data_IF_405433678828
#
_entry.id   IF_405433678828
#
_cell.length_a   1.000
_cell.length_b   1.000
_cell.length_c   1.000
_cell.angle_alpha   90.00
_cell.angle_beta   90.00
_cell.angle_gamma   90.00
#
_symmetry.space_group_name_H-M   'P 1'
#
loop_
_entity.id
_entity.type
_entity.pdbx_description
1 polymer ?
#
# COMPACT_ATOMS: atom_id res chain seq x y z
N UNK A 1 56.80 -7.71 -38.76
CA UNK A 1 56.22 -6.71 -37.62
C UNK A 1 57.66 -6.43 -36.46
N UNK A 2 58.36 -5.66 -36.26
CA UNK A 2 58.93 -5.40 -34.76
C UNK A 2 58.32 -6.05 -33.54
N UNK A 3 58.81 -6.44 -32.63
CA UNK A 3 58.14 -6.78 -31.02
C UNK A 3 57.50 -5.50 -30.36
N UNK A 4 58.71 -4.49 -30.52
CA UNK A 4 58.21 -2.98 -30.34
C UNK A 4 56.89 -2.20 -30.87
N UNK A 5 56.23 -2.47 -31.79
CA UNK A 5 55.77 -1.90 -32.75
C UNK A 5 53.96 -2.89 -31.84
N UNK A 6 54.74 -4.22 -31.58
CA UNK A 6 53.67 -4.73 -31.93
C UNK A 6 53.27 -4.30 -29.52
N UNK A 7 54.30 -4.54 -29.32
CA UNK A 7 54.51 -4.19 -27.72
C UNK A 7 53.33 -2.20 -27.93
N UNK A 8 54.04 -1.39 -28.39
CA UNK A 8 53.54 -0.25 -28.87
C UNK A 8 51.96 0.13 -29.06
N UNK A 9 51.69 -0.66 -29.82
CA UNK A 9 49.99 -1.26 -30.52
C UNK A 9 49.31 -1.26 -29.53
N UNK A 10 50.22 -2.86 -28.93
CA UNK A 10 48.67 -3.02 -27.31
C UNK A 10 48.57 -1.85 -26.06
N UNK A 11 49.54 -1.08 -25.61
CA UNK A 11 49.86 0.12 -24.83
C UNK A 11 48.78 0.97 -25.40
N UNK A 12 48.86 1.22 -26.94
CA UNK A 12 47.73 2.10 -27.41
C UNK A 12 46.29 1.99 -27.48
N UNK A 13 45.88 0.92 -27.49
CA UNK A 13 44.63 -0.32 -27.24
C UNK A 13 44.69 0.14 -26.07
N UNK A 14 45.24 -0.31 -25.52
CA UNK A 14 44.79 -1.12 -23.93
C UNK A 14 44.24 0.86 -23.29
N UNK A 15 45.17 1.59 -23.45
CA UNK A 15 45.41 2.97 -23.09
C UNK A 15 44.22 3.80 -23.54
N UNK A 16 43.51 3.49 -24.66
CA UNK A 16 42.62 3.98 -25.42
C UNK A 16 41.25 3.49 -24.91
N UNK A 17 41.43 1.93 -24.99
CA UNK A 17 39.73 1.55 -24.28
C UNK A 17 39.17 1.79 -23.23
N UNK A 18 40.32 2.06 -21.78
CA UNK A 18 40.62 2.35 -20.87
C UNK A 18 39.83 3.87 -20.74
N UNK A 19 40.16 4.90 -21.62
CA UNK A 19 40.16 6.33 -21.44
C UNK A 19 38.82 6.43 -21.88
N UNK A 20 38.28 5.54 -22.56
CA UNK A 20 36.90 5.75 -23.84
C UNK A 20 35.82 5.00 -22.60
N UNK A 21 36.11 3.61 -22.18
CA UNK A 21 35.35 2.70 -21.82
C UNK A 21 35.03 2.90 -20.21
N UNK A 22 36.46 3.16 -19.43
CA UNK A 22 35.90 3.06 -18.35
C UNK A 22 34.82 4.54 -17.40
N UNK A 23 35.05 5.92 -18.34
CA UNK A 23 34.20 6.86 -18.09
C UNK A 23 32.42 6.39 -18.45
N UNK A 24 32.36 5.75 -19.65
CA UNK A 24 31.14 5.07 -20.37
C UNK A 24 30.63 4.21 -19.01
N UNK A 25 31.36 3.71 -18.46
CA UNK A 25 30.66 2.53 -17.64
C UNK A 25 30.38 2.69 -16.21
N UNK A 26 31.25 4.01 -16.03
CA UNK A 26 30.87 4.61 -14.79
C UNK A 26 29.48 5.42 -14.47
N UNK A 27 29.24 6.06 -15.67
CA UNK A 27 28.27 7.20 -16.11
C UNK A 27 26.76 5.95 -16.31
N UNK A 28 26.98 4.96 -16.80
CA UNK A 28 26.23 3.57 -17.08
C UNK A 28 25.32 3.34 -15.59
N UNK A 29 26.77 2.83 -14.76
CA UNK A 29 26.50 2.58 -13.16
C UNK A 29 25.35 3.92 -12.45
N UNK A 30 26.43 5.09 -12.63
CA UNK A 30 25.76 6.25 -12.03
C UNK A 30 24.08 6.41 -12.25
N UNK A 31 23.62 5.94 -13.50
CA UNK A 31 22.37 6.66 -14.03
C UNK A 31 21.17 5.61 -13.23
N UNK A 32 22.02 3.56 -13.71
CA UNK A 32 21.48 3.02 -13.43
C UNK A 32 21.08 3.68 -11.39
N UNK A 33 21.77 3.64 -11.05
CA UNK A 33 21.80 3.67 -9.29
C UNK A 33 20.36 4.69 -8.88
N UNK A 34 20.72 6.02 -9.74
CA UNK A 34 19.87 7.03 -9.45
C UNK A 34 18.51 6.68 -10.20
N UNK A 35 18.20 5.98 -11.08
CA UNK A 35 16.89 6.14 -12.04
C UNK A 35 16.58 4.35 -10.67
N UNK A 36 17.31 3.44 -10.06
CA UNK A 36 16.63 2.94 -8.79
C UNK A 36 16.16 3.41 -7.73
N UNK A 37 16.66 4.34 -7.41
CA UNK A 37 16.73 4.95 -6.06
C UNK A 37 15.51 6.31 -6.62
N UNK A 38 15.30 6.69 -7.70
CA UNK A 38 14.31 7.62 -7.65
C UNK A 38 12.86 6.71 -7.78
N UNK A 39 12.79 5.22 -8.37
CA UNK A 39 12.14 4.20 -8.80
C UNK A 39 11.29 4.45 -6.97
N UNK A 40 12.09 3.78 -6.55
CA UNK A 40 11.98 3.26 -5.03
C UNK A 40 11.01 4.37 -4.15
N UNK A 41 11.70 5.89 -4.41
CA UNK A 41 11.31 6.65 -3.97
C UNK A 41 9.62 7.45 -4.62
N UNK A 42 9.51 6.78 -5.74
CA UNK A 42 8.32 7.06 -6.09
C UNK A 42 7.31 6.30 -5.42
N UNK A 43 7.77 4.75 -5.72
CA UNK A 43 6.49 3.56 -4.81
C UNK A 43 6.60 4.20 -3.97
N UNK A 44 7.80 4.52 -2.63
CA UNK A 44 6.94 5.39 -0.99
C UNK A 44 6.33 6.01 -1.11
N UNK A 45 6.32 6.68 -2.40
CA UNK A 45 5.89 8.48 -1.89
C UNK A 45 4.05 7.59 -2.60
N UNK A 46 3.77 7.14 -3.27
CA UNK A 46 2.64 6.92 -4.17
C UNK A 46 1.57 6.10 -3.08
N UNK A 47 2.54 4.95 -2.15
CA UNK A 47 1.86 3.97 -1.38
C UNK A 47 1.31 4.91 0.03
N UNK A 48 2.04 5.76 0.39
CA UNK A 48 2.19 7.10 1.06
C UNK A 48 0.66 7.28 1.04
N UNK A 49 0.61 8.22 -0.20
CA UNK A 49 -0.56 9.80 -0.44
C UNK A 49 -1.36 8.71 -0.46
N UNK A 50 -1.58 6.90 -0.94
CA UNK A 50 -2.67 6.15 -1.46
C UNK A 50 -3.51 5.49 0.28
N UNK A 51 -2.47 5.48 1.06
CA UNK A 51 -2.32 5.27 2.85
C UNK A 51 -3.06 6.04 3.48
N UNK A 52 -2.70 7.19 3.08
CA UNK A 52 -3.45 8.67 4.07
C UNK A 52 -4.94 9.05 2.64
N UNK A 53 -5.32 8.86 1.64
CA UNK A 53 -6.44 9.07 1.33
C UNK A 53 -7.15 8.11 1.53
N UNK A 54 -6.62 7.06 1.36
CA UNK A 54 -7.58 5.67 1.95
C UNK A 54 -8.04 5.62 3.53
N UNK A 55 -7.20 5.83 4.45
CA UNK A 55 -7.82 5.80 5.84
C UNK A 55 -8.44 7.04 6.39
N UNK A 56 -8.37 8.18 5.46
CA UNK A 56 -9.09 9.45 5.45
C UNK A 56 -10.71 9.10 5.06
N UNK A 57 -10.57 8.44 4.09
CA UNK A 57 -11.82 7.98 3.41
C UNK A 57 -12.67 6.85 4.30
N UNK A 58 -12.14 5.77 4.93
CA UNK A 58 -12.61 4.97 5.90
C UNK A 58 -13.38 5.92 6.99
N UNK A 59 -12.26 6.69 7.38
CA UNK A 59 -12.63 8.08 8.61
C UNK A 59 -14.03 8.92 8.38
N UNK A 60 -14.17 9.36 7.20
CA UNK A 60 -15.10 9.93 6.87
C UNK A 60 -16.37 9.13 6.79
N UNK A 61 -16.36 7.53 6.48
CA UNK A 61 -17.49 7.17 5.99
C UNK A 61 -17.87 6.44 7.40
N UNK A 62 -16.76 6.73 8.51
CA UNK A 62 -16.82 6.20 9.89
C UNK A 62 -18.04 7.21 10.30
N UNK A 63 -17.60 8.79 10.19
CA UNK A 63 -17.91 10.03 11.06
C UNK A 63 -19.22 10.28 10.36
N UNK A 64 -19.63 9.79 9.05
CA UNK A 64 -21.09 10.15 8.42
C UNK A 64 -22.07 9.12 9.30
N UNK A 65 -21.68 7.83 9.63
CA UNK A 65 -22.73 7.18 10.02
C UNK A 65 -23.23 7.64 11.34
N UNK A 66 -21.84 7.28 12.14
CA UNK A 66 -22.17 8.17 13.32
C UNK A 66 -22.57 9.60 13.20
N UNK A 67 -22.67 10.87 12.67
CA UNK A 67 -23.50 11.91 12.68
C UNK A 67 -24.90 11.54 12.34
N UNK A 68 -25.25 10.62 11.31
CA UNK A 68 -26.64 10.34 10.95
C UNK A 68 -27.29 9.82 11.81
N UNK A 69 -26.83 8.93 12.86
CA UNK A 69 -27.17 8.21 14.01
C UNK A 69 -27.56 8.71 15.03
N UNK A 70 -26.38 9.94 15.28
CA UNK A 70 -26.43 11.04 16.13
C UNK A 70 -27.33 12.35 15.80
N UNK A 71 -27.98 12.46 14.72
CA UNK A 71 -28.72 13.37 14.23
C UNK A 71 -30.11 12.55 14.60
N UNK A 72 -30.32 11.24 13.98
CA UNK A 72 -31.59 10.41 14.24
C UNK A 72 -31.84 10.45 15.94
N UNK A 73 -30.91 9.96 16.58
CA UNK A 73 -30.96 9.97 18.07
C UNK A 73 -31.42 11.12 18.58
N UNK A 74 -30.99 12.16 18.33
CA UNK A 74 -31.23 13.82 19.00
C UNK A 74 -32.36 14.26 18.35
N UNK A 75 -33.42 13.69 17.22
CA UNK A 75 -34.67 14.41 16.92
C UNK A 75 -35.91 13.65 17.11
N UNK A 76 -35.18 11.88 17.31
CA UNK A 76 -37.13 11.00 17.63
C UNK A 76 -36.33 10.82 18.75
N UNK A 77 -37.75 10.43 19.76
CA UNK A 77 -37.64 9.66 21.14
C UNK A 77 -37.93 7.93 20.64
N UNK A 78 -37.77 7.67 22.17
CA UNK A 78 -38.09 6.24 22.06
C UNK A 78 -39.14 5.66 21.70
N UNK A 79 -40.13 6.35 22.07
CA UNK A 79 -41.28 6.90 21.55
C UNK A 79 -41.90 6.72 20.12
N UNK A 80 -41.33 7.38 19.78
CA UNK A 80 -41.39 7.87 18.36
C UNK A 80 -40.91 6.52 17.53
N UNK A 81 -39.27 6.24 17.71
CA UNK A 81 -39.24 4.84 17.32
C UNK A 81 -39.91 3.62 17.55
N UNK A 82 -40.07 3.26 18.53
CA UNK A 82 -41.16 2.37 18.80
C UNK A 82 -42.08 2.29 18.59
N UNK A 83 -42.60 2.97 17.65
CA UNK A 83 -43.66 3.01 17.16
C UNK A 83 -44.23 2.23 15.58
N UNK A 84 -45.36 1.13 15.75
CA UNK A 84 -44.86 0.39 14.79
C UNK A 84 -44.88 0.61 13.06
N UNK A 85 -43.46 -0.34 12.56
CA UNK A 85 -43.90 0.23 11.16
C UNK A 85 -42.43 1.37 11.26
N UNK A 86 -42.15 2.33 12.15
CA UNK A 86 -41.56 3.43 12.07
C UNK A 86 -40.01 2.88 12.07
N UNK A 87 -39.16 2.00 12.90
CA UNK A 87 -38.17 1.74 12.93
C UNK A 87 -37.84 1.17 11.34
N UNK A 88 -38.67 0.17 10.70
CA UNK A 88 -38.11 0.05 9.27
C UNK A 88 -38.47 1.21 8.50
N UNK A 89 -39.17 2.32 8.45
CA UNK A 89 -39.59 3.27 7.58
C UNK A 89 -38.18 4.05 7.93
N UNK A 90 -37.47 4.23 9.26
CA UNK A 90 -36.19 4.73 9.29
C UNK A 90 -35.16 4.58 8.37
N UNK A 91 -34.82 3.02 8.42
CA UNK A 91 -34.13 2.10 8.23
C UNK A 91 -34.06 2.22 6.73
N UNK A 92 -35.16 2.27 6.20
CA UNK A 92 -35.54 2.50 4.49
C UNK A 92 -34.90 3.15 4.38
N UNK A 93 -35.11 5.01 4.64
CA UNK A 93 -34.57 6.06 4.64
C UNK A 93 -33.41 6.30 4.43
N UNK A 94 -33.04 5.42 5.39
CA UNK A 94 -31.66 5.40 5.86
C UNK A 94 -30.60 4.56 4.70
N UNK A 95 -31.02 3.83 4.04
CA UNK A 95 -30.35 2.96 3.17
C UNK A 95 -30.84 3.20 1.55
N UNK A 96 -31.59 4.65 1.66
CA UNK A 96 -32.12 5.14 0.37
C UNK A 96 -30.68 5.23 -0.70
N UNK A 97 -29.92 6.03 -0.13
CA UNK A 97 -28.78 6.23 -0.75
C UNK A 97 -27.95 5.51 -0.80
N UNK A 98 -26.91 4.68 0.43
CA UNK A 98 -25.95 4.45 0.48
C UNK A 98 -25.74 2.54 1.01
N UNK A 99 -26.97 2.00 0.97
CA UNK A 99 -27.18 0.81 1.82
C UNK A 99 -26.67 0.10 2.79
N UNK A 100 -26.19 0.96 3.58
CA UNK A 100 -24.73 0.83 4.22
C UNK A 100 -25.26 0.39 5.78
N UNK A 101 -26.48 -0.03 6.45
CA UNK A 101 -26.78 -0.21 7.41
C UNK A 101 -27.49 -1.35 7.38
N UNK A 102 -27.41 -2.65 7.85
CA UNK A 102 -28.45 -3.86 8.12
C UNK A 102 -29.27 -3.76 8.91
N UNK A 103 -29.37 -3.26 10.30
CA UNK A 103 -30.14 -3.13 11.21
C UNK A 103 -29.89 -1.65 11.96
N UNK A 104 -31.28 -2.02 12.71
CA UNK A 104 -31.24 -0.95 13.66
C UNK A 104 -31.87 -1.40 14.82
N UNK A 105 -31.58 -1.32 15.75
CA UNK A 105 -32.14 -1.52 17.46
C UNK A 105 -31.92 -0.11 18.64
N UNK A 106 -33.18 0.16 18.83
CA UNK A 106 -33.70 0.80 20.03
C UNK A 106 -33.68 -0.26 21.42
N UNK A 107 -32.40 0.16 21.95
CA UNK A 107 -31.99 -0.61 23.54
C UNK A 107 -32.55 0.24 24.52
N UNK A 108 -32.93 -0.52 25.60
CA UNK A 108 -32.90 0.66 26.82
C UNK A 108 -32.05 0.19 27.64
N UNK A 109 -31.79 0.78 29.08
CA UNK A 109 -30.17 0.87 30.15
C UNK A 109 -30.09 -0.46 30.66
N UNK A 110 -31.30 -1.42 30.45
CA UNK A 110 -30.92 -2.95 30.81
C UNK A 110 -30.19 -3.64 29.66
N UNK A 111 -30.54 -3.42 28.92
CA UNK A 111 -29.69 -4.16 27.38
C UNK A 111 -31.25 -4.81 26.89
N UNK A 112 -32.21 -4.29 26.88
CA UNK A 112 -33.33 -4.90 26.72
C UNK A 112 -34.10 -4.41 25.02
N UNK A 113 -34.08 -5.13 23.38
CA UNK A 113 -35.21 -4.37 22.81
C UNK A 113 -36.22 -3.56 23.18
N UNK A 114 -36.02 -2.31 22.90
CA UNK A 114 -37.46 -1.85 22.71
C UNK A 114 -37.86 -1.58 21.65
N UNK A 115 -37.54 -1.48 20.04
CA UNK A 115 -37.70 -2.19 19.06
C UNK A 115 -36.78 -2.75 18.51
N UNK A 116 -36.87 -3.45 17.35
CA UNK A 116 -35.65 -3.89 16.07
C UNK A 116 -36.65 -3.81 14.95
N UNK A 117 -35.74 -3.53 14.43
CA UNK A 117 -35.39 -3.83 12.32
C UNK A 117 -34.66 -4.16 11.94
N UNK A 118 -34.54 -6.07 11.29
CA UNK A 118 -33.19 -6.22 10.90
C UNK A 118 -33.60 -7.96 10.39
N UNK A 119 -32.80 -8.16 9.14
CA UNK A 119 -32.83 -9.56 8.92
C UNK A 119 -32.50 -10.67 10.49
N UNK A 120 -32.26 -10.32 11.16
CA UNK A 120 -32.15 -11.29 12.39
C UNK A 120 -32.84 -11.51 13.44
N UNK A 121 -33.36 -12.39 13.77
CA UNK A 121 -34.09 -12.86 15.46
C UNK A 121 -33.75 -12.10 16.86
N UNK A 122 -33.67 -10.91 16.49
CA UNK A 122 -32.52 -10.65 17.49
C UNK A 122 -33.26 -9.63 18.82
N UNK A 123 -34.83 -9.44 18.54
CA UNK A 123 -35.42 -9.01 19.10
C UNK A 123 -35.64 -9.08 20.82
N UNK A 124 -35.47 -10.60 21.05
CA UNK A 124 -35.85 -10.95 22.55
C UNK A 124 -34.45 -11.30 23.06
N UNK A 125 -33.42 -10.50 22.28
CA UNK A 125 -31.98 -10.38 22.88
C UNK A 125 -31.57 -9.47 24.00
N UNK A 126 -31.15 -9.88 25.06
CA UNK A 126 -30.02 -8.99 26.08
C UNK A 126 -28.97 -8.51 25.84
N UNK A 127 -28.31 -7.15 25.59
CA UNK A 127 -26.72 -6.70 25.46
C UNK A 127 -26.23 -6.21 26.67
N UNK A 128 -27.10 -6.19 27.92
CA UNK A 128 -26.41 -5.99 29.80
C UNK A 128 -25.12 -6.09 29.74
N UNK A 129 -24.40 -7.58 28.76
CA UNK A 129 -23.23 -7.61 29.36
C UNK A 129 -22.40 -7.57 28.04
N UNK A 130 -22.81 -7.16 27.47
CA UNK A 130 -21.91 -7.07 26.07
C UNK A 130 -20.44 -5.82 26.20
N UNK A 131 -19.37 -6.02 25.74
CA UNK A 131 -18.54 -4.76 26.23
C UNK A 131 -19.27 -2.96 25.57
N UNK A 132 -19.46 -3.63 24.09
CA UNK A 132 -19.88 -2.44 23.07
C UNK A 132 -20.97 -1.43 24.00
N UNK A 133 -21.22 -2.54 24.50
CA UNK A 133 -23.27 -1.72 25.11
C UNK A 133 -22.73 -0.82 26.18
N UNK A 134 -21.61 -1.99 27.34
CA UNK A 134 -21.45 -0.78 28.25
C UNK A 134 -20.20 0.04 27.99
N UNK A 135 -19.49 0.45 26.75
CA UNK A 135 -18.41 1.46 26.68
C UNK A 135 -19.90 2.45 25.91
N UNK A 136 -20.67 2.13 25.23
CA UNK A 136 -21.54 2.93 24.85
C UNK A 136 -22.42 3.81 25.77
N UNK A 137 -22.35 3.13 27.24
CA UNK A 137 -23.12 3.52 28.08
C UNK A 137 -22.15 4.99 28.66
N UNK A 138 -20.97 4.02 29.14
CA UNK A 138 -19.76 5.43 29.43
C UNK A 138 -19.55 6.45 28.57
N UNK A 139 -18.96 6.39 27.34
CA UNK A 139 -18.58 7.64 26.12
C UNK A 139 -19.99 7.99 25.15
N UNK A 140 -21.15 7.38 25.18
CA UNK A 140 -22.35 8.22 24.91
C UNK A 140 -22.15 7.94 22.85
N UNK A 141 -20.66 7.73 22.42
CA UNK A 141 -20.79 7.42 21.16
C UNK A 141 -19.88 6.32 21.35
N UNK A 142 -20.04 5.27 20.56
CA UNK A 142 -19.48 4.03 20.19
C UNK A 142 -19.08 2.99 18.97
N UNK A 143 -17.90 2.76 18.41
CA UNK A 143 -17.60 2.22 17.34
C UNK A 143 -17.05 0.80 17.59
N UNK A 144 -17.53 -0.27 17.91
CA UNK A 144 -17.24 -1.61 18.08
C UNK A 144 -16.63 -1.95 16.79
N UNK A 145 -15.15 -2.76 17.60
CA UNK A 145 -14.44 -3.59 16.80
C UNK A 145 -15.57 -5.22 16.45
N UNK A 146 -14.66 -5.25 14.96
CA UNK A 146 -15.98 -6.76 14.93
C UNK A 146 -16.02 -7.36 15.47
N UNK A 147 -17.25 -8.29 15.88
CA UNK A 147 -17.35 -9.70 16.63
C UNK A 147 -18.37 -10.10 15.76
N UNK A 148 -18.10 -11.68 16.54
CA UNK A 148 -19.43 -12.19 16.07
C UNK A 148 -20.64 -12.47 16.74
N UNK A 149 -20.98 -12.18 18.03
CA UNK A 149 -22.25 -11.36 18.44
C UNK A 149 -23.32 -12.72 18.35
N UNK A 150 -24.48 -12.45 18.71
CA UNK A 150 -26.08 -12.92 18.59
C UNK A 150 -26.02 -13.65 17.56
N UNK A 151 -25.38 -13.01 16.10
CA UNK A 151 -25.95 -13.17 14.71
C UNK A 151 -24.70 -14.67 14.31
N UNK A 152 -23.68 -14.77 14.96
CA UNK A 152 -22.25 -15.56 14.93
C UNK A 152 -21.91 -15.57 13.49
N UNK A 153 -21.92 -14.22 12.94
CA UNK A 153 -21.48 -13.67 11.65
C UNK A 153 -20.75 -12.60 11.72
N UNK A 154 -19.07 -12.18 11.63
CA UNK A 154 -18.18 -10.83 12.19
C UNK A 154 -19.21 -9.73 11.49
N UNK A 155 -19.59 -8.85 12.12
CA UNK A 155 -20.22 -7.22 11.91
C UNK A 155 -19.62 -6.63 13.60
N UNK A 156 -19.53 -5.10 12.76
CA UNK A 156 -19.39 -4.16 14.13
C UNK A 156 -20.60 -3.09 14.20
N UNK A 157 -21.21 -2.53 15.19
CA UNK A 157 -22.27 -1.68 15.34
C UNK A 157 -21.49 -0.17 15.86
N UNK A 158 -22.33 0.30 15.53
CA UNK A 158 -22.28 2.01 15.94
C UNK A 158 -23.44 2.34 17.07
N UNK A 159 -22.98 2.73 17.66
CA UNK A 159 -24.07 2.86 19.08
C UNK A 159 -23.83 4.30 19.55
N UNK A 160 -25.61 4.84 20.08
CA UNK A 160 -25.23 6.32 20.61
C UNK A 160 -26.13 6.20 22.07
N UNK A 161 -25.64 6.27 22.75
CA UNK A 161 -26.40 6.93 23.94
C UNK A 161 -26.93 8.05 23.72
N UNK A 162 -28.31 8.32 24.29
CA UNK A 162 -29.04 9.51 24.50
C UNK A 162 -30.16 9.18 25.85
N UNK A 163 -30.41 10.04 26.40
CA UNK A 163 -31.60 10.34 27.46
C UNK A 163 -30.35 10.42 28.60
N UNK A 164 -31.38 11.55 29.87
CA UNK A 164 -30.49 11.59 31.08
C UNK A 164 -30.49 9.84 32.17
N UNK A 165 -29.69 9.83 32.87
CA UNK A 165 -29.95 9.16 34.00
C UNK A 165 -31.37 9.39 35.00
N UNK A 166 -32.05 8.32 35.40
CA UNK A 166 -31.76 6.95 35.57
C UNK A 166 -32.26 6.37 34.08
N UNK A 167 -32.62 6.88 33.24
CA UNK A 167 -33.29 5.99 31.87
C UNK A 167 -32.65 6.65 30.34
N UNK A 168 -31.07 6.23 30.70
CA UNK A 168 -30.90 6.40 28.80
C UNK A 168 -31.22 4.94 28.27
N UNK A 169 -31.15 5.20 26.75
CA UNK A 169 -31.56 4.62 25.58
C UNK A 169 -29.98 4.49 24.85
N UNK A 170 -30.60 3.21 23.92
CA UNK A 170 -28.95 3.10 22.86
C UNK A 170 -29.38 3.07 21.89
N UNK A 171 -29.35 4.25 20.46
CA UNK A 171 -29.77 3.60 19.07
C UNK A 171 -28.55 3.08 18.75
N UNK A 172 -28.84 2.03 18.29
CA UNK A 172 -27.54 0.78 17.91
C UNK A 172 -27.95 0.55 16.25
N UNK A 173 -26.97 0.74 15.52
CA UNK A 173 -27.09 0.27 14.07
C UNK A 173 -26.04 -0.66 13.81
N UNK A 174 -26.30 -1.75 13.21
CA UNK A 174 -25.02 -2.21 12.01
C UNK A 174 -24.77 -1.84 10.97
N UNK A 175 -23.37 -2.06 10.97
CA UNK A 175 -22.59 -1.42 9.24
C UNK A 175 -22.98 -2.94 8.44
N UNK A 176 -23.63 -2.54 6.90
CA UNK A 176 -22.49 -3.53 6.34
C UNK A 176 -21.13 -3.93 5.85
N UNK A 177 -21.26 -5.11 6.26
CA UNK A 177 -19.78 -5.78 6.21
C UNK A 177 -19.50 -5.45 5.04
N UNK A 178 -19.93 -5.86 3.54
CA UNK A 178 -19.27 -5.76 2.49
C UNK A 178 -19.43 -4.74 2.17
N UNK A 179 -20.11 -3.77 2.40
CA UNK A 179 -19.93 -2.27 1.65
C UNK A 179 -18.42 -1.46 2.52
N UNK A 180 -18.41 -1.98 3.62
CA UNK A 180 -16.75 -1.57 4.32
C UNK A 180 -16.11 -2.39 3.89
N UNK A 181 -16.21 -4.01 3.41
CA UNK A 181 -14.72 -4.26 2.73
C UNK A 181 -14.74 -4.10 1.65
N UNK A 182 -15.32 -3.75 0.77
CA UNK A 182 -15.48 -3.00 -0.77
C UNK A 182 -14.61 -1.82 -0.72
N UNK A 183 -14.90 -0.45 0.57
CA UNK A 183 -14.41 0.42 0.37
C UNK A 183 -12.84 0.31 0.88
N UNK A 184 -12.74 -0.36 1.90
CA UNK A 184 -11.11 -0.69 2.19
C UNK A 184 -10.44 -1.43 1.46
N UNK A 185 -10.78 -2.73 0.20
CA UNK A 185 -10.02 -3.17 -0.41
C UNK A 185 -9.89 -2.14 -2.00
N UNK A 186 -10.69 -1.09 -2.22
CA UNK A 186 -10.44 0.17 -3.16
C UNK A 186 -9.18 0.49 -3.20
N UNK A 187 -8.45 0.32 -1.88
CA UNK A 187 -7.20 0.77 -1.90
C UNK A 187 -6.16 -0.25 -2.59
N UNK A 188 -6.44 -1.48 -2.63
CA UNK A 188 -5.80 -2.08 -3.44
C UNK A 188 -5.10 -1.62 -4.65
N UNK A 189 -3.74 -1.96 -4.70
CA UNK A 189 -2.73 -1.62 -5.63
C UNK A 189 -2.36 -3.20 -6.62
N UNK A 190 -2.57 -3.03 -7.56
CA UNK A 190 -2.04 -4.50 -8.66
C UNK A 190 -2.62 -5.76 -8.79
N UNK A 191 -1.56 -6.49 -8.79
CA UNK A 191 -2.28 -8.04 -9.17
C UNK A 191 -2.16 -8.68 -7.57
N UNK A 192 -0.56 -8.33 -7.33
CA UNK A 192 -0.34 -8.88 -5.91
C UNK A 192 -0.93 -8.05 -4.78
N UNK A 193 -1.36 -6.87 -4.92
CA UNK A 193 -1.55 -6.22 -3.34
C UNK A 193 -2.64 -6.28 -2.79
N UNK A 194 -2.54 -5.74 -1.28
CA UNK A 194 -3.35 -6.21 -0.23
C UNK A 194 -4.11 -4.89 0.71
N UNK A 195 -4.76 -5.05 0.81
CA UNK A 195 -5.65 -3.86 1.85
C UNK A 195 -6.50 -4.59 2.81
N UNK A 196 -6.48 -4.23 4.16
CA UNK A 196 -6.91 -4.94 5.34
C UNK A 196 -6.82 -3.94 6.10
N UNK A 197 -7.42 -4.11 7.42
CA UNK A 197 -7.73 -3.77 8.74
C UNK A 197 -7.28 -4.78 9.94
N UNK A 198 -6.76 -4.16 10.91
CA UNK A 198 -6.33 -4.79 12.05
C UNK A 198 -6.69 -3.81 13.48
N UNK A 199 -7.06 -4.16 14.17
CA UNK A 199 -7.15 -3.54 15.25
C UNK A 199 -6.46 -3.51 16.47
N UNK A 200 -6.14 -3.12 17.44
CA UNK A 200 -5.01 -2.29 18.24
C UNK A 200 -4.22 -3.84 19.34
N UNK A 201 -5.66 -4.98 19.33
CA UNK A 201 -5.05 -6.09 19.57
C UNK A 201 -4.31 -7.17 18.25
N UNK A 202 -4.26 -6.59 17.13
CA UNK A 202 -3.65 -7.22 15.84
C UNK A 202 -4.78 -7.98 15.54
N UNK A 203 -6.03 -8.23 15.50
CA UNK A 203 -6.79 -9.05 14.81
C UNK A 203 -7.61 -8.40 13.58
N UNK A 204 -7.33 -9.30 13.18
CA UNK A 204 -8.24 -8.81 11.30
C UNK A 204 -9.79 -8.11 11.55
N UNK A 205 -10.27 -7.05 11.62
CA UNK A 205 -11.29 -6.12 11.15
C UNK A 205 -11.82 -6.08 9.67
N UNK A 206 -11.26 -6.80 8.75
CA UNK A 206 -11.53 -6.93 7.50
C UNK A 206 -10.75 -8.11 7.16
N UNK A 207 -11.56 -8.89 5.93
CA UNK A 207 -10.61 -9.75 5.50
C UNK A 207 -9.43 -9.97 4.77
N UNK A 208 -8.13 -9.84 5.30
CA UNK A 208 -6.74 -10.04 3.94
C UNK A 208 -7.33 -10.99 2.83
N UNK A 209 -6.43 -10.58 1.16
CA UNK A 209 -6.74 -11.27 0.48
C UNK A 209 -5.91 -12.95 0.52
N UNK A 210 -4.92 -12.65 1.36
CA UNK A 210 -4.05 -13.86 1.22
C UNK A 210 -3.42 -14.04 3.42
N UNK A 211 -3.39 -15.64 3.58
CA UNK A 211 -3.12 -15.37 4.97
C UNK A 211 -4.02 -15.33 5.54
N UNK A 212 -5.51 -15.34 5.99
CA UNK A 212 -6.13 -15.49 6.93
C UNK A 212 -7.43 -14.83 6.88
N UNK A 213 -8.24 -15.11 7.50
CA UNK A 213 -9.69 -14.66 7.86
C UNK A 213 -10.04 -13.56 9.11
N UNK A 214 -11.49 -12.76 8.77
CA UNK A 214 -12.22 -11.90 10.34
C UNK A 214 -11.40 -12.56 11.25
N UNK A 215 -11.06 -11.59 12.14
CA UNK A 215 -10.74 -12.17 14.03
C UNK A 215 -9.65 -13.35 14.02
N UNK A 216 -8.98 -13.76 12.76
CA UNK A 216 -7.39 -14.47 13.26
C UNK A 216 -6.44 -13.19 13.29
N UNK A 217 -5.71 -13.35 13.77
CA UNK A 217 -4.39 -12.94 14.49
C UNK A 217 -3.81 -12.16 13.00
N UNK A 218 -3.15 -11.29 13.28
CA UNK A 218 -2.54 -10.50 12.07
C UNK A 218 -1.04 -11.29 12.15
N UNK A 219 -0.18 -11.31 10.88
CA UNK A 219 1.39 -11.71 11.43
C UNK A 219 2.32 -10.53 11.60
N UNK A 220 1.55 -9.71 12.32
CA UNK A 220 2.62 -8.73 13.23
C UNK A 220 1.59 -8.14 13.73
N UNK A 221 2.33 -7.35 15.41
CA UNK A 221 1.78 -6.51 16.61
C UNK A 221 1.22 -4.96 16.28
N UNK A 222 0.47 -4.10 15.61
CA UNK A 222 0.07 -3.01 15.56
C UNK A 222 0.96 -2.08 16.08
N UNK A 223 1.46 -2.16 17.37
CA UNK A 223 2.73 -1.09 17.99
C UNK A 223 3.72 -0.98 16.90
N UNK A 224 4.28 -1.89 16.08
CA UNK A 224 5.44 -1.65 15.11
C UNK A 224 5.26 -0.47 14.26
N UNK A 225 3.82 -0.38 14.03
CA UNK A 225 2.93 1.10 13.31
C UNK A 225 3.60 2.33 14.06
N UNK A 226 4.21 3.45 14.20
CA UNK A 226 4.11 4.68 14.44
C UNK A 226 3.02 5.63 14.25
N UNK A 227 2.69 6.62 15.00
CA UNK A 227 1.28 7.21 14.77
C UNK A 227 1.56 8.22 13.16
N UNK A 228 0.27 8.71 12.45
CA UNK A 228 0.47 8.50 10.79
C UNK A 228 0.31 8.07 10.19
N UNK A 229 0.94 8.33 8.64
CA UNK A 229 1.41 7.40 7.32
C UNK A 229 2.17 6.47 7.67
N UNK A 230 3.35 5.60 7.65
CA UNK A 230 4.45 5.23 7.39
C UNK A 230 4.60 4.01 6.75
N UNK A 231 5.50 4.03 5.88
CA UNK A 231 5.85 3.32 4.42
C UNK A 231 7.07 2.20 4.73
N UNK A 232 6.95 1.22 5.44
CA UNK A 232 8.20 0.02 5.41
C UNK A 232 8.33 -1.39 4.31
N UNK A 233 9.82 -1.86 4.19
CA UNK A 233 9.54 -2.93 3.59
C UNK A 233 9.71 -4.26 4.68
N UNK A 234 9.01 -5.42 4.21
CA UNK A 234 8.90 -6.01 5.45
C UNK A 234 8.88 -7.41 4.42
N UNK A 235 9.36 -8.33 5.32
CA UNK A 235 9.25 -10.20 4.76
C UNK A 235 7.34 -10.56 5.53
N UNK A 236 6.75 -11.04 4.74
CA UNK A 236 6.15 -11.95 4.81
C UNK A 236 5.80 -13.28 4.67
N UNK A 237 5.25 -14.62 5.27
CA UNK A 237 5.46 -15.89 5.11
C UNK A 237 4.81 -16.02 3.51
N UNK A 238 3.48 -15.72 3.19
CA UNK A 238 2.81 -15.26 2.30
C UNK A 238 3.79 -15.37 0.87
N UNK A 239 3.99 -13.86 0.93
CA UNK A 239 4.19 -12.99 -0.46
C UNK A 239 5.15 -12.98 -0.31
N UNK A 240 6.34 -12.96 0.93
CA UNK A 240 7.89 -12.80 0.89
C UNK A 240 8.26 -11.57 0.99
N UNK A 241 8.85 -10.56 0.54
CA UNK A 241 9.38 -9.12 1.04
C UNK A 241 8.43 -8.33 -0.01
N UNK A 242 7.78 -7.54 0.90
CA UNK A 242 6.59 -6.61 0.93
C UNK A 242 6.94 -4.96 1.24
N UNK A 243 6.23 -4.09 0.47
CA UNK A 243 5.98 -2.66 1.08
C UNK A 243 5.01 -2.95 1.66
N UNK A 244 4.87 -2.64 2.99
CA UNK A 244 3.51 -2.15 3.34
C UNK A 244 3.64 -0.44 3.87
N UNK A 245 2.43 -0.16 3.60
CA UNK A 245 1.73 1.23 4.20
C UNK A 245 1.04 1.08 5.34
N UNK A 246 1.57 1.51 6.53
CA UNK A 246 0.68 2.02 7.89
C UNK A 246 -0.32 3.04 7.65
N UNK A 247 -1.67 2.44 7.72
CA UNK A 247 -2.40 4.29 8.62
C UNK A 247 -3.59 4.37 9.69
N UNK A 248 -3.32 4.84 10.44
CA UNK A 248 -4.41 4.74 11.54
C UNK A 248 -5.37 5.37 11.37
N UNK A 249 -6.56 5.33 11.38
CA UNK A 249 -7.89 5.85 11.28
C UNK A 249 -8.33 5.91 12.84
N UNK A 250 -8.48 7.37 12.78
CA UNK A 250 -8.57 8.40 14.18
C UNK A 250 -9.32 7.94 14.72
N UNK A 251 -10.82 7.77 13.85
CA UNK A 251 -12.51 7.78 14.66
C UNK A 251 -12.39 6.82 15.34
N UNK A 252 -11.60 5.50 15.41
CA UNK A 252 -11.58 4.36 15.57
C UNK A 252 -10.33 3.56 15.52
N UNK A 253 -9.57 3.77 16.52
CA UNK A 253 -8.31 2.91 16.66
C UNK A 253 -8.16 1.48 15.63
N UNK A 254 -8.32 1.28 14.80
CA UNK A 254 -7.89 0.67 13.64
C UNK A 254 -6.72 1.21 12.51
N UNK A 255 -5.85 -0.05 12.36
CA UNK A 255 -4.90 0.13 11.52
C UNK A 255 -4.99 -0.50 10.29
N UNK A 256 -5.15 0.62 9.22
CA UNK A 256 -5.12 0.04 7.73
C UNK A 256 -3.88 -0.19 7.14
N UNK A 257 -3.64 -1.39 6.63
CA UNK A 257 -2.45 -1.56 5.70
C UNK A 257 -2.84 -2.30 5.02
N UNK A 258 -1.71 -1.60 3.80
CA UNK A 258 -1.61 -1.95 2.52
C UNK A 258 -0.31 -2.43 1.97
N UNK A 259 -0.44 -3.40 1.66
CA UNK A 259 0.26 -4.40 0.90
C UNK A 259 0.90 -4.79 -0.38
N UNK A 260 2.25 -4.05 -0.69
CA UNK A 260 2.09 -4.21 -2.49
C UNK A 260 3.86 -4.80 -2.76
N UNK A 261 3.37 -5.84 -3.90
CA UNK A 261 4.98 -6.25 -4.13
C UNK A 261 5.98 -5.38 -4.81
N UNK A 262 7.03 -5.09 -4.19
CA UNK A 262 7.90 -4.16 -5.07
C UNK A 262 8.41 -4.29 -6.01
N UNK A 263 8.62 -5.94 -6.57
CA UNK A 263 8.95 -6.07 -8.24
C UNK A 263 7.55 -5.96 -8.98
N UNK A 264 6.46 -5.60 -8.74
CA UNK A 264 5.26 -5.75 -9.39
C UNK A 264 5.32 -4.91 -10.61
N UNK A 265 5.21 -3.08 -9.90
CA UNK A 265 5.87 -2.15 -10.78
C UNK A 265 6.95 -1.76 -11.09
N UNK A 266 7.64 -2.58 -11.23
CA UNK A 266 9.60 -2.93 -11.75
C UNK A 266 9.38 -3.30 -13.11
N UNK A 267 8.32 -3.79 -13.48
CA UNK A 267 8.22 -4.40 -14.99
C UNK A 267 8.58 -3.73 -16.25
N UNK A 268 7.93 -2.44 -16.12
CA UNK A 268 8.46 -1.57 -17.56
C UNK A 268 10.21 -0.97 -16.57
N UNK A 269 10.42 -0.51 -15.56
CA UNK A 269 11.49 -0.44 -15.44
C UNK A 269 13.04 -1.24 -15.79
N UNK A 270 12.28 -2.69 -15.85
CA UNK A 270 13.06 -3.98 -16.06
C UNK A 270 13.50 -4.29 -17.80
N UNK A 271 13.03 -3.82 -18.40
CA UNK A 271 12.88 -3.66 -19.92
C UNK A 271 13.45 -1.82 -19.91
N UNK A 272 13.13 -1.09 -19.92
CA UNK A 272 14.20 0.28 -20.09
C UNK A 272 15.71 -0.23 -19.53
N UNK A 273 15.53 -0.85 -18.11
CA UNK A 273 16.85 -1.26 -18.08
C UNK A 273 18.20 -1.73 -19.04
N UNK A 274 16.86 -3.56 -19.50
CA UNK A 274 17.39 -3.86 -20.67
C UNK A 274 18.06 -3.26 -21.66
N UNK A 275 17.32 -2.40 -22.07
CA UNK A 275 17.42 -1.32 -23.31
C UNK A 275 18.70 -0.51 -23.02
N UNK A 276 18.71 -0.05 -21.86
CA UNK A 276 20.17 0.75 -21.52
C UNK A 276 21.38 0.29 -21.31
N UNK A 277 21.22 -0.91 -20.87
CA UNK A 277 22.11 -2.59 -21.05
C UNK A 277 22.62 -2.64 -22.16
N UNK A 278 21.69 -3.12 -23.36
CA UNK A 278 22.26 -3.65 -24.42
C UNK A 278 22.85 -1.95 -25.44
N UNK A 279 22.01 -0.83 -24.84
CA UNK A 279 22.74 0.10 -25.57
C UNK A 279 24.42 0.63 -25.33
N UNK A 280 24.58 0.60 -23.49
CA UNK A 280 25.63 0.32 -22.98
C UNK A 280 26.95 -0.55 -23.92
N UNK A 281 26.53 -2.03 -23.63
CA UNK A 281 26.71 -2.89 -24.80
C UNK A 281 27.47 -2.34 -26.03
N UNK A 282 26.46 -2.36 -27.19
CA UNK A 282 26.62 -1.59 -28.34
C UNK A 282 27.64 -0.76 -28.47
N UNK A 283 27.21 0.33 -27.51
CA UNK A 283 28.03 1.78 -28.14
C UNK A 283 29.36 0.94 -27.30
N UNK A 284 29.55 0.34 -26.51
CA UNK A 284 31.20 -0.19 -25.75
C UNK A 284 31.29 -0.99 -27.55
N UNK A 285 30.64 -2.05 -27.60
CA UNK A 285 31.74 -2.39 -28.78
C UNK A 285 32.01 -1.49 -29.94
N UNK A 286 30.82 -0.70 -30.15
CA UNK A 286 31.55 0.58 -31.71
C UNK A 286 32.86 0.88 -31.34
N UNK A 287 33.03 1.90 -30.21
CA UNK A 287 33.77 2.67 -29.48
C UNK A 287 35.17 2.00 -29.43
N UNK A 288 35.35 0.61 -28.78
CA UNK A 288 36.21 -0.52 -28.89
C UNK A 288 36.89 -0.82 -30.11
N UNK A 289 35.67 -1.50 -31.23
CA UNK A 289 36.09 -1.27 -32.19
C UNK A 289 36.87 0.01 -33.17
N UNK A 290 36.59 1.10 -33.18
CA UNK A 290 37.10 2.18 -33.54
C UNK A 290 38.06 2.56 -33.22
N UNK A 291 38.44 2.67 -31.92
CA UNK A 291 39.93 2.54 -30.73
C UNK A 291 41.16 1.62 -31.43
N UNK A 292 40.90 0.37 -31.88
CA UNK A 292 41.15 -0.95 -32.42
C UNK A 292 41.49 -0.69 -33.78
N UNK A 293 40.80 0.05 -34.56
CA UNK A 293 40.78 0.33 -35.94
C UNK A 293 42.07 1.55 -36.47
N UNK A 294 41.20 2.42 -35.53
CA UNK A 294 42.37 4.03 -35.40
C UNK A 294 43.68 3.56 -35.16
N UNK A 295 43.66 2.51 -34.13
CA UNK A 295 45.23 2.46 -33.46
C UNK A 295 46.17 1.67 -34.71
N UNK A 296 45.63 0.71 -35.07
CA UNK A 296 46.26 -0.30 -36.00
C UNK A 296 46.71 0.29 -37.21
N UNK A 297 45.89 1.14 -37.40
CA UNK A 297 45.79 2.18 -38.72
C UNK A 297 46.93 3.02 -38.81
N UNK A 298 47.31 3.82 -37.47
CA UNK A 298 48.43 4.58 -37.00
C UNK A 298 49.66 3.70 -36.68
N UNK A 299 49.89 2.62 -36.15
CA UNK A 299 50.90 1.85 -36.24
C UNK A 299 51.53 1.12 -37.78
N UNK A 300 50.58 1.09 -38.21
CA UNK A 300 50.99 0.63 -39.77
C UNK A 300 51.77 2.03 -40.48
N UNK A 301 51.06 3.05 -40.34
CA UNK A 301 51.48 4.12 -41.11
C UNK A 301 52.99 4.38 -40.27
N UNK A 302 53.02 4.60 -39.06
CA UNK A 302 54.28 4.72 -38.54
C UNK A 302 55.67 3.50 -38.21
N UNK A 303 55.14 2.33 -38.65
CA UNK A 303 56.08 1.20 -39.07
C UNK A 303 56.48 1.46 -40.66
N UNK A 304 55.76 1.89 -41.53
CA UNK A 304 56.04 1.93 -42.72
C UNK A 304 56.80 3.63 -43.00
N UNK A 305 56.45 4.54 -42.25
CA UNK A 305 57.53 5.77 -42.36
C UNK A 305 58.76 5.63 -41.75
N UNK A 306 59.18 4.70 -40.88
CA UNK A 306 60.25 4.33 -40.29
C UNK A 306 61.12 3.62 -41.47
N UNK A 307 60.42 2.46 -41.94
CA UNK A 307 60.85 1.53 -43.07
C UNK A 307 61.48 2.45 -43.85
N UNK A 308 60.77 3.80 -44.60
CA UNK A 308 61.12 4.18 -45.55
C UNK A 308 61.98 5.06 -45.39
N UNK A 309 61.79 5.60 -43.93
CA UNK A 309 63.40 6.67 -43.51
C UNK A 309 64.64 5.76 -43.44
N UNK A 310 64.51 4.69 -42.84
CA UNK A 310 66.09 3.55 -42.64
C UNK A 310 66.19 3.48 -44.57
N UNK A 311 65.84 3.17 -45.06
CA UNK A 311 65.96 2.76 -46.23
C UNK A 311 66.78 4.07 -47.40
N UNK A 312 65.85 5.35 -46.85
CA UNK A 312 66.40 6.64 -47.88
C UNK A 312 67.89 6.88 -46.80
N UNK A 313 68.61 6.45 -45.89
CA UNK A 313 69.49 6.97 -45.13
C UNK A 313 70.23 5.88 -45.29
N UNK A 314 69.93 4.62 -45.96
CA UNK A 314 70.87 3.62 -46.51
C UNK A 314 71.21 4.30 -47.64
N UNK A 315 70.64 4.52 -48.41
CA UNK A 315 70.85 5.06 -50.30
C UNK A 315 71.92 6.63 -49.99
N UNK A 316 71.46 7.44 -48.72
CA UNK A 316 72.45 8.52 -48.74
C UNK A 316 73.94 8.29 -48.34
N UNK A 317 74.15 6.65 -47.68
CA UNK A 317 75.75 6.41 -47.63
C UNK A 317 76.55 5.57 -48.20
N UNK A 318 76.12 5.96 -49.39
CA UNK A 318 76.66 4.68 -50.79
C UNK A 318 76.71 5.90 -51.98
#
# INVERSE_FOLDING_TARGET
>A
MDDRYRQLQWRMILSGLAVTLIPLWLLGAAIYIYFASAVEQSQRSQLHALALNRSEAIQLFLDERVSTLEVLAHTATPDDLTAPGELRNVLDILNESQHSFVDLGIIDAGGEHLAYEGPYPLEDRNYGGEPWFEETLQRGVHISDVFLGFRGVPHFVIAIRRGDRPQPWILRATIDSEVFIRLVRSGQVGLTGDAYIVNRAGLFQTPPRFGGTILDEAPFKPNIAPPGVNVVIRETPETGRVMTAFAWVATKDWLLVIDRDPAEPAVPLKQTLRLELLALIATSLLLGGAVIFHTRQLVARLAAEDENRVRTEAQLAH
#
